data_IF_514327461291
#
_entry.id   IF_514327461291
#
_cell.length_a   1.000
_cell.length_b   1.000
_cell.length_c   1.000
_cell.angle_alpha   90.00
_cell.angle_beta   90.00
_cell.angle_gamma   90.00
#
_symmetry.space_group_name_H-M   'P 1'
#
loop_
_entity.id
_entity.type
_entity.pdbx_description
1 polymer ?
#
# COMPACT_ATOMS: atom_id res chain seq x y z
N UNK A 1 0.93 4.97 -0.97
CA UNK A 1 -0.54 5.64 -0.98
C UNK A 1 -0.95 4.32 -0.20
N UNK A 2 -1.41 4.67 0.55
CA UNK A 2 -2.42 2.94 1.21
C UNK A 2 -3.85 3.32 0.58
N UNK A 3 -4.57 2.90 0.06
CA UNK A 3 -6.39 2.97 -0.19
C UNK A 3 -7.15 1.78 0.39
N UNK A 4 -8.03 2.40 0.96
CA UNK A 4 -8.86 1.47 1.51
C UNK A 4 -9.86 1.51 0.56
N UNK A 5 -10.34 0.43 0.05
CA UNK A 5 -11.35 0.22 -0.96
C UNK A 5 -12.16 -0.06 -0.51
N UNK A 6 -13.50 0.14 -0.19
CA UNK A 6 -14.77 0.17 -0.10
C UNK A 6 -15.60 -1.34 -1.34
N UNK A 7 -15.27 -2.09 -1.03
CA UNK A 7 -15.58 -2.87 -1.55
C UNK A 7 -17.82 -3.02 -2.15
N UNK A 8 -18.29 -3.30 -2.62
CA UNK A 8 -19.44 -3.10 -3.17
C UNK A 8 -20.22 -4.66 -2.50
N UNK A 9 -21.15 -5.33 -2.19
CA UNK A 9 -21.58 -6.58 -1.73
C UNK A 9 -21.39 -7.32 -3.19
N UNK A 10 -21.53 -8.89 -3.56
CA UNK A 10 -21.03 -9.66 -4.70
C UNK A 10 -20.21 -9.13 -5.76
N UNK A 11 -18.66 -9.46 -5.69
CA UNK A 11 -18.05 -9.37 -6.76
C UNK A 11 -18.20 -10.60 -7.50
N UNK A 12 -19.21 -10.51 -8.52
CA UNK A 12 -18.96 -11.56 -9.60
C UNK A 12 -17.92 -11.33 -9.88
N UNK A 13 -16.84 -12.69 -9.91
CA UNK A 13 -15.67 -13.35 -10.63
C UNK A 13 -15.61 -13.09 -11.98
N UNK A 14 -15.64 -11.32 -12.64
CA UNK A 14 -14.90 -11.37 -14.15
C UNK A 14 -13.72 -12.25 -14.14
N UNK A 15 -13.85 -12.66 -15.74
CA UNK A 15 -13.03 -13.33 -16.25
C UNK A 15 -11.56 -12.25 -16.85
N UNK A 16 -10.41 -12.00 -15.42
CA UNK A 16 -9.54 -11.24 -15.63
C UNK A 16 -8.84 -11.88 -16.89
N UNK A 17 -8.77 -10.97 -18.08
CA UNK A 17 -8.31 -11.53 -19.08
C UNK A 17 -6.43 -11.01 -18.62
N UNK A 18 -5.17 -11.48 -18.33
CA UNK A 18 -4.11 -11.58 -17.63
C UNK A 18 -3.42 -11.13 -18.95
N UNK A 19 -3.52 -9.26 -19.93
CA UNK A 19 -2.98 -9.08 -20.87
C UNK A 19 -1.38 -9.43 -20.36
N UNK A 20 -0.45 -10.39 -20.89
CA UNK A 20 0.72 -10.34 -20.48
C UNK A 20 1.60 -8.88 -21.04
N UNK A 21 2.03 -8.16 -20.37
CA UNK A 21 2.83 -7.15 -20.44
C UNK A 21 3.98 -7.43 -20.89
N UNK A 22 4.67 -6.65 -21.66
CA UNK A 22 6.29 -7.12 -21.74
C UNK A 22 6.90 -5.51 -20.99
N UNK A 23 6.60 -6.45 -19.48
CA UNK A 23 7.58 -5.50 -18.89
C UNK A 23 9.09 -4.45 -18.98
N UNK A 24 9.81 -4.89 -19.79
CA UNK A 24 10.97 -4.23 -20.14
C UNK A 24 10.50 -3.18 -21.00
N UNK A 25 9.71 -2.66 -21.73
CA UNK A 25 9.00 -1.81 -22.73
C UNK A 25 7.96 -1.38 -22.49
N UNK A 26 7.60 -1.81 -21.94
CA UNK A 26 5.61 -1.15 -22.13
C UNK A 26 5.43 -0.60 -20.22
N UNK A 27 5.09 0.59 -19.95
CA UNK A 27 4.81 0.60 -18.80
C UNK A 27 3.43 -0.02 -18.38
N UNK A 28 3.55 -1.07 -17.23
CA UNK A 28 2.23 -1.69 -16.47
C UNK A 28 1.36 -0.76 -16.25
N UNK A 29 1.29 0.74 -16.18
CA UNK A 29 0.71 1.45 -15.47
C UNK A 29 -0.56 2.39 -16.21
N UNK A 30 -0.05 2.31 -17.88
CA UNK A 30 -0.61 3.53 -18.73
C UNK A 30 -0.51 2.55 -19.82
N UNK A 31 -0.06 1.52 -20.03
CA UNK A 31 0.62 1.16 -21.38
C UNK A 31 1.74 1.31 -22.41
N UNK A 32 1.92 2.21 -21.92
CA UNK A 32 3.07 3.36 -22.87
C UNK A 32 4.08 2.47 -23.28
N UNK A 33 4.38 2.17 -24.88
CA UNK A 33 5.78 1.49 -25.12
C UNK A 33 6.67 2.16 -25.76
N UNK A 34 6.56 3.58 -26.15
CA UNK A 34 7.01 4.43 -26.87
C UNK A 34 8.11 5.95 -25.95
N UNK A 35 9.21 5.91 -26.30
CA UNK A 35 10.26 7.23 -26.01
C UNK A 35 10.11 7.08 -24.53
N UNK A 36 10.09 5.81 -23.94
CA UNK A 36 10.32 5.43 -22.13
C UNK A 36 11.73 5.52 -21.98
N UNK A 37 12.36 6.27 -20.86
CA UNK A 37 14.11 6.03 -20.46
C UNK A 37 14.13 4.92 -19.62
N UNK A 38 15.52 3.86 -19.46
CA UNK A 38 15.77 3.18 -18.85
C UNK A 38 17.02 4.00 -17.89
N UNK A 39 17.13 3.62 -16.52
CA UNK A 39 18.29 3.57 -15.78
C UNK A 39 18.66 2.85 -15.36
N UNK A 40 19.95 2.39 -14.54
CA UNK A 40 20.48 1.57 -13.46
C UNK A 40 20.35 2.35 -11.97
N UNK A 41 19.89 1.54 -11.00
CA UNK A 41 20.04 2.19 -9.55
C UNK A 41 20.40 0.56 -8.81
N UNK A 42 21.18 1.11 -7.65
CA UNK A 42 21.54 0.87 -7.47
C UNK A 42 20.91 0.46 -5.83
N UNK A 43 20.95 -0.65 -5.23
CA UNK A 43 20.12 -1.37 -3.64
C UNK A 43 21.40 -0.39 -2.77
N UNK A 44 20.34 -0.02 -2.14
CA UNK A 44 21.40 1.14 -0.81
C UNK A 44 20.70 0.54 0.35
N UNK A 45 19.32 0.47 0.88
CA UNK A 45 18.62 -0.45 1.95
C UNK A 45 19.56 -0.79 2.94
N UNK A 46 20.02 -2.05 2.18
CA UNK A 46 20.95 -3.26 2.47
C UNK A 46 22.08 -3.44 2.56
N UNK A 47 22.65 -2.30 1.86
CA UNK A 47 24.01 -1.90 1.23
C UNK A 47 24.85 -2.96 0.16
N UNK A 48 23.63 -3.75 -0.21
CA UNK A 48 23.92 -5.33 -0.76
C UNK A 48 24.68 -4.98 -2.08
N UNK A 49 24.41 -3.57 -2.82
CA UNK A 49 25.08 -3.37 -4.35
C UNK A 49 24.16 -3.95 -5.37
N UNK A 50 23.09 -4.66 -5.37
CA UNK A 50 22.37 -5.36 -6.08
C UNK A 50 21.91 -3.90 -7.10
N UNK A 51 22.16 -4.11 -8.34
CA UNK A 51 21.64 -2.82 -9.61
C UNK A 51 19.94 -3.58 -10.16
N UNK A 52 19.64 -2.81 -10.54
CA UNK A 52 17.58 -3.07 -10.67
C UNK A 52 18.08 -1.87 -12.20
N UNK A 53 17.34 -1.92 -13.04
CA UNK A 53 17.68 -1.56 -14.48
C UNK A 53 15.98 -1.03 -14.27
N UNK A 54 15.01 0.50 -13.90
CA UNK A 54 14.01 0.80 -14.15
C UNK A 54 14.04 1.24 -15.38
N UNK A 55 12.94 1.07 -16.01
CA UNK A 55 12.08 2.20 -16.95
C UNK A 55 10.88 3.53 -16.31
N UNK A 56 11.29 4.03 -17.40
CA UNK A 56 10.60 5.78 -16.45
C UNK A 56 9.77 6.05 -17.28
N UNK A 57 8.52 6.46 -17.40
CA UNK A 57 7.47 6.42 -18.72
C UNK A 57 7.35 7.76 -18.71
N UNK A 58 7.67 8.11 -20.37
CA UNK A 58 7.89 9.68 -20.63
C UNK A 58 5.73 9.95 -20.52
N UNK A 59 4.75 8.76 -20.75
CA UNK A 59 3.75 9.49 -20.74
C UNK A 59 3.00 9.60 -19.33
N UNK A 60 3.26 8.91 -18.44
CA UNK A 60 2.25 9.46 -17.18
C UNK A 60 3.43 9.28 -15.86
N UNK A 61 4.94 9.11 -16.25
CA UNK A 61 5.95 9.53 -15.39
C UNK A 61 6.14 8.58 -14.28
N UNK A 62 5.25 6.79 -14.34
CA UNK A 62 5.25 6.00 -13.53
C UNK A 62 7.06 5.46 -14.24
N UNK A 63 7.13 4.77 -12.82
CA UNK A 63 8.67 4.17 -12.70
C UNK A 63 8.21 2.44 -12.44
N UNK A 64 9.32 1.53 -13.02
CA UNK A 64 8.85 0.28 -12.14
C UNK A 64 10.25 -0.74 -12.63
N UNK A 65 10.68 -1.75 -12.06
CA UNK A 65 11.27 -2.71 -12.22
C UNK A 65 11.10 -3.08 -13.56
N UNK A 66 12.44 -3.60 -14.20
CA UNK A 66 12.34 -4.04 -16.18
C UNK A 66 12.24 -5.26 -15.68
N UNK A 67 13.28 -6.09 -14.48
CA UNK A 67 13.41 -7.32 -14.45
C UNK A 67 13.53 -7.51 -12.72
N UNK A 68 12.35 -7.72 -11.90
CA UNK A 68 12.03 -7.93 -10.60
C UNK A 68 12.81 -9.29 -10.12
N UNK A 69 13.28 -9.32 -8.93
CA UNK A 69 14.33 -10.90 -9.11
C UNK A 69 13.68 -11.67 -8.75
N UNK A 70 13.60 -12.80 -8.82
CA UNK A 70 12.48 -13.97 -8.74
C UNK A 70 12.34 -14.35 -7.35
N UNK A 71 13.47 -14.06 -6.46
CA UNK A 71 13.45 -14.45 -5.26
C UNK A 71 13.36 -12.46 -4.69
N UNK A 72 12.18 -12.37 -3.90
CA UNK A 72 12.29 -10.89 -3.50
C UNK A 72 12.45 -11.57 -1.44
N UNK A 73 12.89 -12.76 -1.13
CA UNK A 73 12.95 -12.91 -0.13
C UNK A 73 14.47 -12.16 0.64
N UNK A 74 15.07 -12.01 0.09
CA UNK A 74 16.33 -11.61 0.34
C UNK A 74 16.45 -9.91 0.61
N UNK A 75 15.51 -9.33 -0.02
CA UNK A 75 15.02 -7.88 0.28
C UNK A 75 14.05 -7.70 0.95
N UNK A 76 13.39 -9.00 1.29
CA UNK A 76 12.38 -8.98 2.85
C UNK A 76 13.37 -9.71 3.94
N UNK A 77 14.02 -8.66 4.45
CA UNK A 77 15.44 -9.64 5.78
C UNK A 77 14.35 -9.60 6.98
N UNK A 78 14.60 -10.71 7.75
CA UNK A 78 13.51 -10.64 8.93
C UNK A 78 13.58 -9.31 10.55
N UNK A 79 14.41 -8.34 10.03
CA UNK A 79 14.48 -7.42 10.80
C UNK A 79 13.87 -6.34 9.88
N UNK A 80 13.28 -6.26 8.98
CA UNK A 80 12.29 -5.67 7.80
C UNK A 80 11.27 -5.28 9.06
N UNK A 81 10.31 -4.19 8.75
CA UNK A 81 9.14 -4.51 10.03
C UNK A 81 7.98 -4.51 9.99
N UNK A 82 8.21 -5.49 9.05
CA UNK A 82 6.99 -6.51 8.34
C UNK A 82 7.09 -7.32 9.53
N UNK A 83 7.79 -8.09 10.05
CA UNK A 83 8.22 -9.77 10.64
C UNK A 83 8.05 -9.09 12.57
N UNK A 84 7.80 -7.59 12.18
CA UNK A 84 8.36 -7.22 13.88
C UNK A 84 6.98 -7.60 14.33
N UNK A 85 7.13 -8.35 16.03
CA UNK A 85 5.84 -7.97 16.96
C UNK A 85 5.44 -6.69 16.79
N UNK A 86 3.75 -6.99 17.49
CA UNK A 86 2.70 -6.17 17.50
C UNK A 86 3.24 -5.30 18.40
N UNK A 87 3.02 -4.05 18.35
CA UNK A 87 3.19 -2.77 19.60
C UNK A 87 1.95 -2.64 20.03
N UNK A 88 1.70 -3.74 21.39
CA UNK A 88 0.55 -3.48 21.83
C UNK A 88 0.41 -2.38 22.93
N UNK A 89 -1.02 -1.81 22.80
CA UNK A 89 -1.26 -0.39 23.60
C UNK A 89 -1.70 -0.83 24.96
N UNK A 90 -0.78 0.03 26.35
CA UNK A 90 -1.41 -0.03 27.17
C UNK A 90 -3.36 0.36 27.57
N UNK A 91 -3.47 -0.05 28.79
CA UNK A 91 -4.76 -0.11 29.32
C UNK A 91 -5.58 1.58 28.59
N UNK A 92 -4.64 2.59 29.53
CA UNK A 92 -5.52 3.89 29.48
C UNK A 92 -4.80 4.56 27.82
N UNK A 93 -4.12 4.05 26.79
CA UNK A 93 -3.80 4.33 25.74
C UNK A 93 -5.00 3.54 25.12
N UNK A 94 -5.32 2.68 25.29
CA UNK A 94 -6.90 1.80 24.51
C UNK A 94 -8.07 2.65 25.63
N UNK A 95 -7.92 3.11 25.77
CA UNK A 95 -9.41 4.30 26.58
C UNK A 95 -9.56 5.38 26.00
N UNK A 96 -7.92 5.95 25.41
CA UNK A 96 -7.97 7.47 24.91
C UNK A 96 -8.17 7.00 23.16
N UNK A 97 -8.14 5.77 22.72
CA UNK A 97 -8.49 5.43 21.48
C UNK A 97 -9.97 5.23 21.37
N UNK A 98 -10.74 4.41 22.52
CA UNK A 98 -12.31 4.48 22.44
C UNK A 98 -12.92 5.53 22.96
N UNK A 99 -12.46 7.14 23.71
CA UNK A 99 -12.53 8.36 23.57
C UNK A 99 -13.17 8.83 22.50
N UNK A 100 -11.64 8.94 21.46
CA UNK A 100 -11.67 9.93 20.42
C UNK A 100 -12.73 8.69 19.19
N UNK A 101 -12.79 7.57 19.53
CA UNK A 101 -13.58 7.34 18.19
C UNK A 101 -15.16 7.83 18.96
N UNK A 102 -15.43 7.63 20.29
CA UNK A 102 -16.60 8.63 20.10
C UNK A 102 -16.80 9.53 19.94
N UNK A 103 -15.86 10.48 20.11
CA UNK A 103 -16.10 12.12 19.50
C UNK A 103 -15.72 11.90 18.13
N UNK A 104 -15.61 11.40 17.37
CA UNK A 104 -15.18 11.19 15.97
C UNK A 104 -16.84 10.72 15.20
N UNK A 105 -17.66 10.11 16.27
CA UNK A 105 -18.95 9.77 15.92
C UNK A 105 -19.74 10.86 15.86
N UNK A 106 -19.34 11.21 17.09
CA UNK A 106 -20.37 12.62 17.54
C UNK A 106 -19.86 13.57 16.79
N UNK A 107 -19.05 13.67 15.65
CA UNK A 107 -18.98 14.64 14.47
C UNK A 107 -18.28 16.38 15.27
N UNK A 108 -17.40 16.33 16.75
CA UNK A 108 -17.31 16.80 17.72
C UNK A 108 -15.97 17.33 16.61
N UNK A 109 -14.92 17.10 16.21
CA UNK A 109 -13.62 17.76 15.76
C UNK A 109 -13.06 16.87 14.78
N UNK A 110 -13.40 17.59 13.28
CA UNK A 110 -12.53 17.40 11.84
C UNK A 110 -11.14 17.63 11.38
N UNK A 111 -10.68 18.68 12.32
CA UNK A 111 -9.25 18.63 11.74
C UNK A 111 -7.96 18.38 12.26
N UNK A 112 -8.02 17.26 13.23
CA UNK A 112 -6.95 16.98 13.90
C UNK A 112 -7.28 15.30 13.97
N UNK A 113 -7.57 14.53 13.36
CA UNK A 113 -7.87 13.53 13.51
C UNK A 113 -6.62 12.48 13.22
N UNK A 114 -6.03 11.37 13.48
CA UNK A 114 -5.55 10.87 12.79
C UNK A 114 -5.56 10.55 11.62
N UNK A 115 -4.73 10.00 10.36
CA UNK A 115 -5.09 10.25 8.68
C UNK A 115 -6.04 9.32 8.47
N UNK A 116 -6.14 8.00 8.97
CA UNK A 116 -7.22 7.15 8.64
C UNK A 116 -8.37 7.45 9.20
N UNK A 117 -8.78 8.27 10.37
CA UNK A 117 -10.38 8.27 9.92
C UNK A 117 -10.44 9.87 9.05
N UNK A 118 -10.00 10.18 8.84
CA UNK A 118 -10.23 10.99 7.56
C UNK A 118 -10.82 10.44 6.02
N UNK A 119 -9.81 8.75 5.81
CA UNK A 119 -10.24 8.07 5.00
C UNK A 119 -12.26 7.22 5.33
N UNK A 120 -12.52 7.32 6.47
CA UNK A 120 -13.65 6.81 7.07
C UNK A 120 -14.60 7.65 6.96
N UNK A 121 -14.19 9.01 7.33
CA UNK A 121 -15.28 9.98 6.53
C UNK A 121 -15.46 10.25 5.36
N UNK A 122 -14.07 10.09 4.20
CA UNK A 122 -14.65 10.43 3.05
C UNK A 122 -15.52 9.19 2.20
N UNK A 123 -15.01 8.22 2.68
CA UNK A 123 -15.75 6.84 2.01
C UNK A 123 -16.99 6.44 2.90
N UNK A 124 -17.41 7.85 3.48
CA UNK A 124 -18.74 6.79 4.25
C UNK A 124 -18.76 5.56 4.78
N UNK A 125 -17.66 5.44 5.68
CA UNK A 125 -17.45 4.05 5.98
C UNK A 125 -18.81 4.30 7.28
N UNK A 126 -19.20 2.89 7.00
CA UNK A 126 -19.99 2.55 8.87
C UNK A 126 -19.10 1.35 9.28
N UNK A 127 -19.48 1.14 10.33
CA UNK A 127 -19.41 0.20 11.19
C UNK A 127 -19.34 -1.62 10.64
N UNK A 128 -20.19 -1.83 9.67
CA UNK A 128 -20.81 -2.66 8.91
C UNK A 128 -19.97 -3.05 7.55
N UNK A 129 -19.00 -1.73 7.15
CA UNK A 129 -18.12 -2.22 6.15
C UNK A 129 -16.74 -3.12 6.81
N UNK A 130 -16.93 -3.64 5.52
CA UNK A 130 -15.39 -4.59 5.49
C UNK A 130 -14.17 -3.87 4.64
N UNK A 131 -13.43 -4.00 5.98
CA UNK A 131 -12.22 -2.99 5.05
C UNK A 131 -10.77 -4.32 4.86
N UNK A 132 -9.99 -4.29 3.58
CA UNK A 132 -9.16 -4.88 3.04
C UNK A 132 -8.02 -3.63 3.55
N UNK A 133 -6.75 -4.60 4.13
CA UNK A 133 -5.90 -3.70 4.31
C UNK A 133 -4.39 -4.92 3.59
N UNK A 134 -4.32 -4.16 1.88
CA UNK A 134 -3.04 -4.57 1.73
C UNK A 134 -1.57 -4.69 1.26
N UNK A 135 -1.36 -5.57 2.48
CA UNK A 135 0.25 -5.08 2.67
C UNK A 135 0.47 -4.62 3.90
N UNK A 136 -0.40 -5.21 5.20
CA UNK A 136 -0.59 -4.72 6.27
C UNK A 136 0.55 -4.71 7.28
N UNK A 137 1.46 -5.66 6.51
CA UNK A 137 2.77 -6.63 7.50
C UNK A 137 2.37 -7.12 8.88
N UNK A 138 2.82 -6.75 10.14
CA UNK A 138 2.23 -7.48 11.23
C UNK A 138 0.93 -6.79 11.34
N UNK A 139 0.31 -6.42 10.98
CA UNK A 139 -1.25 -5.69 11.25
C UNK A 139 -1.42 -4.64 12.19
N UNK A 140 -0.33 -4.12 12.55
CA UNK A 140 0.08 -2.75 13.45
C UNK A 140 -1.24 -1.85 13.44
N UNK A 141 -1.63 -1.55 12.14
CA UNK A 141 -2.56 -1.05 11.98
C UNK A 141 -4.10 -1.11 12.17
N UNK A 142 -4.50 -2.11 12.05
CA UNK A 142 -6.07 -2.60 12.14
C UNK A 142 -6.17 -3.49 13.66
N UNK A 143 -5.37 -3.96 14.41
CA UNK A 143 -5.05 -4.55 15.87
C UNK A 143 -5.98 -3.14 17.02
#
# INVERSE_FOLDING_TARGET
MIGILKLPGNIKKSNIFMIQINKRNTCVACGNSKNNSVFTAVERMFEMGHEFDYLECSKCSSLQIISPPADLSKYYVPEYYTFQRLNNSGFLRNVFKKVRWQFYKWRIYRASYPAYLRWLYKLEASEDDAIADIGCGNGQLVY
#
